data_IF_773366203599
#
_entry.id   IF_773366203599
#
_cell.length_a   1.000
_cell.length_b   1.000
_cell.length_c   1.000
_cell.angle_alpha   90.00
_cell.angle_beta   90.00
_cell.angle_gamma   90.00
#
_symmetry.space_group_name_H-M   'P 1'
#
loop_
_entity.id
_entity.type
_entity.pdbx_description
1 polymer ?
#
# COMPACT_ATOMS: atom_id res chain seq x y z
N UNK A 1 -85.66 -1.70 -2.75
CA UNK A 1 -86.17 -2.05 -1.69
C UNK A 1 -84.74 -3.36 -1.00
N UNK A 2 -83.98 -2.98 0.30
CA UNK A 2 -83.48 -3.69 0.72
C UNK A 2 -81.66 -3.54 0.24
N UNK A 3 -81.39 -2.31 1.57
CA UNK A 3 -79.45 -2.73 1.70
C UNK A 3 -78.87 -3.49 1.47
N UNK A 4 -77.89 -3.88 2.01
CA UNK A 4 -76.81 -4.76 2.00
C UNK A 4 -75.65 -3.81 3.06
N UNK A 5 -76.09 -4.06 4.05
CA UNK A 5 -75.19 -3.47 5.24
C UNK A 5 -73.59 -4.13 5.00
N UNK A 6 -72.77 -3.65 5.05
CA UNK A 6 -71.43 -3.82 4.73
C UNK A 6 -70.58 -3.39 6.16
N UNK A 7 -70.70 -4.00 7.40
CA UNK A 7 -69.85 -3.75 8.63
C UNK A 7 -68.11 -3.61 8.77
N UNK A 8 -68.01 -2.44 8.38
CA UNK A 8 -66.49 -2.16 9.03
C UNK A 8 -66.20 -2.38 10.31
N UNK A 9 -65.72 -3.83 10.26
CA UNK A 9 -64.92 -3.41 11.82
C UNK A 9 -63.40 -3.18 11.87
N UNK A 10 -63.57 -2.00 12.45
CA UNK A 10 -61.87 -1.00 12.59
C UNK A 10 -61.57 -2.22 13.72
N UNK A 11 -60.44 -2.51 13.67
CA UNK A 11 -59.95 -3.24 14.94
C UNK A 11 -58.79 -2.24 15.01
N UNK A 12 -58.95 -1.57 16.21
CA UNK A 12 -57.97 -0.86 16.63
C UNK A 12 -56.91 -1.91 17.56
N UNK A 13 -55.78 -1.96 17.33
CA UNK A 13 -54.56 -2.57 17.51
C UNK A 13 -53.94 -1.48 18.70
N UNK A 14 -54.48 -1.74 19.87
CA UNK A 14 -53.68 -0.80 20.83
C UNK A 14 -52.39 -1.94 21.42
N UNK A 15 -50.86 -1.50 20.47
CA UNK A 15 -49.61 -1.87 20.18
C UNK A 15 -49.71 -1.41 21.93
N UNK A 16 -49.88 -1.74 22.80
CA UNK A 16 -49.27 -2.01 24.61
C UNK A 16 -48.04 -1.72 24.89
N UNK A 17 -46.77 -1.85 23.87
CA UNK A 17 -45.51 -2.43 24.16
C UNK A 17 -45.68 -2.29 26.18
N UNK A 18 -44.35 -2.59 26.05
CA UNK A 18 -44.25 -2.83 27.61
C UNK A 18 -43.93 -1.44 28.40
N UNK A 19 -44.96 -0.79 28.79
CA UNK A 19 -44.45 0.32 29.93
C UNK A 19 -43.38 0.39 30.60
N UNK A 20 -42.56 -0.86 30.99
CA UNK A 20 -41.40 -0.84 31.92
C UNK A 20 -39.95 -0.07 31.19
N UNK A 21 -39.80 -0.36 30.03
CA UNK A 21 -38.73 -0.10 29.17
C UNK A 21 -38.59 1.96 29.91
N UNK A 22 -39.76 2.68 29.61
CA UNK A 22 -39.82 3.91 29.52
C UNK A 22 -38.97 4.74 31.05
N UNK A 23 -39.06 3.96 32.05
CA UNK A 23 -39.11 3.91 33.28
C UNK A 23 -37.47 4.40 33.82
N UNK A 24 -36.49 3.43 33.61
CA UNK A 24 -35.49 3.33 33.46
C UNK A 24 -34.95 4.42 32.99
N UNK A 25 -34.90 5.53 32.27
CA UNK A 25 -34.57 6.22 31.41
C UNK A 25 -35.12 7.92 32.25
N UNK A 26 -35.79 7.96 33.02
CA UNK A 26 -36.81 8.98 33.28
C UNK A 26 -35.91 9.17 35.18
N UNK A 27 -35.43 8.11 35.65
CA UNK A 27 -35.06 8.20 37.05
C UNK A 27 -36.28 8.16 37.88
N UNK A 28 -35.55 8.32 39.38
CA UNK A 28 -36.42 8.35 40.20
C UNK A 28 -37.50 9.45 40.76
N UNK A 29 -37.65 10.59 39.74
CA UNK A 29 -38.45 11.60 40.01
C UNK A 29 -39.03 11.65 38.30
N UNK A 30 -39.82 11.00 37.33
CA UNK A 30 -39.95 11.07 36.22
C UNK A 30 -40.75 12.57 35.91
N UNK A 31 -41.41 12.96 36.78
CA UNK A 31 -42.11 14.29 36.62
C UNK A 31 -41.26 15.42 36.59
N UNK A 32 -40.68 15.46 37.29
CA UNK A 32 -39.25 16.33 37.61
C UNK A 32 -38.43 16.31 36.34
N UNK A 33 -38.23 15.48 36.23
CA UNK A 33 -37.24 14.62 34.94
C UNK A 33 -37.94 15.65 33.75
N UNK A 34 -39.02 14.96 33.40
CA UNK A 34 -40.11 16.09 31.99
C UNK A 34 -40.13 17.27 31.97
N UNK A 35 -40.35 17.76 33.25
CA UNK A 35 -40.48 19.40 33.80
C UNK A 35 -39.27 19.63 33.52
N UNK A 36 -38.14 19.58 34.42
CA UNK A 36 -36.86 20.34 33.88
C UNK A 36 -36.02 20.06 32.39
N UNK A 37 -36.68 18.63 31.69
CA UNK A 37 -35.94 18.82 30.27
C UNK A 37 -37.03 19.53 29.08
N UNK A 38 -38.57 19.86 29.60
CA UNK A 38 -39.29 20.96 28.77
C UNK A 38 -39.04 22.24 28.99
N UNK A 39 -38.48 22.54 30.22
CA UNK A 39 -37.72 24.16 30.12
C UNK A 39 -36.09 24.32 29.70
N UNK A 40 -35.42 23.19 29.71
CA UNK A 40 -34.38 23.32 29.00
C UNK A 40 -34.81 23.72 27.84
N UNK A 41 -35.51 22.88 26.95
CA UNK A 41 -35.43 22.15 25.39
C UNK A 41 -35.93 23.66 24.92
N UNK A 42 -36.85 24.33 25.66
CA UNK A 42 -37.66 25.66 25.14
C UNK A 42 -36.70 26.70 24.64
N UNK A 43 -35.46 27.01 26.30
CA UNK A 43 -34.44 27.95 25.80
C UNK A 43 -33.58 27.40 25.05
N UNK A 44 -33.15 26.34 24.98
CA UNK A 44 -31.82 25.90 24.29
C UNK A 44 -32.23 25.90 22.51
N UNK A 45 -33.70 26.04 22.47
CA UNK A 45 -34.34 26.01 20.94
C UNK A 45 -34.21 28.01 20.39
N UNK A 46 -33.98 28.68 21.48
CA UNK A 46 -34.06 30.01 21.66
C UNK A 46 -32.47 30.74 21.27
N UNK A 47 -31.79 29.43 21.36
CA UNK A 47 -30.38 29.61 21.60
C UNK A 47 -30.11 30.50 23.27
N UNK A 48 -31.36 30.35 23.79
CA UNK A 48 -31.13 31.23 25.44
C UNK A 48 -30.33 30.35 25.95
N UNK A 49 -29.04 30.02 25.77
CA UNK A 49 -28.18 29.28 26.75
C UNK A 49 -27.82 29.53 27.82
N UNK A 50 -27.82 30.81 28.03
CA UNK A 50 -28.01 31.33 29.78
C UNK A 50 -29.16 31.32 30.80
N UNK A 51 -30.37 31.06 30.21
CA UNK A 51 -31.19 30.70 30.87
C UNK A 51 -31.64 29.40 30.82
N UNK A 52 -31.10 28.24 29.60
CA UNK A 52 -31.20 26.95 29.64
C UNK A 52 -30.13 26.16 30.25
N UNK A 53 -29.17 26.64 30.52
CA UNK A 53 -28.03 26.27 31.87
C UNK A 53 -28.62 25.82 33.01
N UNK A 54 -29.20 26.33 33.92
CA UNK A 54 -30.00 25.96 35.18
C UNK A 54 -30.83 24.62 35.00
N UNK A 55 -31.70 24.62 33.91
CA UNK A 55 -32.51 23.81 33.46
C UNK A 55 -31.95 22.32 33.28
N UNK A 56 -30.98 22.33 32.12
CA UNK A 56 -30.06 21.12 32.15
C UNK A 56 -29.40 20.82 33.28
N UNK A 57 -28.79 21.27 33.70
CA UNK A 57 -28.04 20.94 35.39
C UNK A 57 -29.16 20.08 35.59
N UNK A 58 -30.12 20.90 35.96
CA UNK A 58 -31.06 19.85 37.06
C UNK A 58 -31.82 18.41 36.43
N UNK A 59 -31.99 18.75 34.82
CA UNK A 59 -31.87 17.43 34.26
C UNK A 59 -31.05 16.33 33.90
N UNK A 60 -29.38 16.69 34.35
CA UNK A 60 -28.70 15.79 34.05
C UNK A 60 -28.72 14.75 35.62
N UNK A 61 -28.61 15.70 36.73
CA UNK A 61 -28.62 15.15 37.97
C UNK A 61 -30.19 14.44 37.75
N UNK A 62 -31.25 14.78 37.43
CA UNK A 62 -32.32 13.94 37.49
C UNK A 62 -32.74 12.44 36.91
N UNK A 63 -32.35 12.69 35.32
CA UNK A 63 -32.16 11.75 34.68
C UNK A 63 -31.58 11.75 33.16
N UNK A 64 -30.52 11.74 33.80
CA UNK A 64 -29.34 11.69 32.50
C UNK A 64 -28.96 10.58 31.46
N UNK A 65 -29.73 9.47 31.62
CA UNK A 65 -30.36 8.72 30.54
C UNK A 65 -31.18 9.01 29.84
N UNK A 66 -32.05 10.12 29.99
CA UNK A 66 -33.52 10.31 29.16
C UNK A 66 -32.92 10.46 27.58
N UNK A 67 -32.20 11.09 27.29
CA UNK A 67 -31.78 11.89 25.66
C UNK A 67 -30.00 11.96 25.83
N UNK A 68 -29.67 11.21 24.63
CA UNK A 68 -28.43 11.41 23.95
C UNK A 68 -28.33 13.05 23.68
N UNK A 69 -29.48 13.64 23.13
CA UNK A 69 -29.29 15.02 23.01
C UNK A 69 -29.36 15.88 24.59
N UNK A 70 -29.57 15.48 24.98
CA UNK A 70 -29.13 16.15 26.75
C UNK A 70 -27.65 16.70 26.92
N UNK A 71 -26.55 15.50 26.22
CA UNK A 71 -25.76 15.76 26.61
C UNK A 71 -24.83 16.41 25.01
N UNK A 72 -24.81 16.26 24.02
CA UNK A 72 -24.54 17.16 22.90
C UNK A 72 -24.93 18.49 22.71
N UNK A 73 -26.30 18.45 23.66
CA UNK A 73 -26.91 19.97 23.86
C UNK A 73 -25.85 20.85 25.06
N UNK A 74 -25.28 19.81 25.67
CA UNK A 74 -24.56 20.60 26.77
C UNK A 74 -23.11 20.79 26.44
N UNK A 75 -22.60 19.84 25.60
CA UNK A 75 -21.30 20.01 24.55
C UNK A 75 -21.45 21.68 23.98
N UNK A 76 -22.41 21.42 23.39
CA UNK A 76 -22.49 22.88 22.10
C UNK A 76 -22.41 24.18 23.65
N UNK A 77 -23.82 24.19 24.55
CA UNK A 77 -23.24 25.38 25.13
C UNK A 77 -22.17 25.83 25.86
N UNK A 78 -21.48 24.64 26.32
CA UNK A 78 -19.82 24.76 27.33
C UNK A 78 -19.19 25.10 25.60
N UNK A 79 -19.26 25.08 24.87
CA UNK A 79 -18.09 25.62 23.48
C UNK A 79 -18.22 26.79 23.69
N UNK A 80 -20.01 26.70 23.32
CA UNK A 80 -20.09 28.34 22.95
C UNK A 80 -19.68 29.25 24.55
N UNK A 81 -19.89 28.73 25.48
CA UNK A 81 -19.74 29.75 26.76
C UNK A 81 -17.45 29.87 26.86
N UNK A 82 -16.84 29.11 26.32
CA UNK A 82 -15.15 28.87 26.46
C UNK A 82 -15.24 30.04 25.15
N UNK A 83 -15.56 29.87 24.33
CA UNK A 83 -15.23 30.91 23.28
C UNK A 83 -15.51 32.51 23.12
N UNK A 84 -16.77 32.72 24.57
CA UNK A 84 -17.43 34.09 24.58
C UNK A 84 -16.56 34.60 25.73
N UNK A 85 -16.02 33.58 26.45
CA UNK A 85 -15.29 33.85 27.89
C UNK A 85 -13.41 34.37 27.47
N UNK A 86 -13.23 35.66 27.69
CA UNK A 86 -12.56 36.31 27.95
C UNK A 86 -11.35 35.92 29.15
N UNK A 87 -11.90 35.60 30.51
CA UNK A 87 -11.32 35.20 31.22
C UNK A 87 -10.57 34.03 31.07
N UNK A 88 -9.23 33.84 31.46
CA UNK A 88 -8.42 32.16 31.14
C UNK A 88 -8.54 31.46 32.63
N UNK A 89 -9.00 32.08 33.62
CA UNK A 89 -9.48 31.25 34.64
C UNK A 89 -10.74 30.93 34.31
N UNK A 90 -11.54 31.42 34.42
CA UNK A 90 -12.95 30.97 34.05
C UNK A 90 -13.24 29.97 32.66
N UNK A 91 -12.24 30.45 31.75
CA UNK A 91 -11.84 29.55 30.41
C UNK A 91 -11.48 28.16 30.90
N UNK A 92 -10.65 28.01 31.80
CA UNK A 92 -10.33 26.92 31.83
C UNK A 92 -11.44 26.03 33.06
N UNK A 93 -11.78 26.43 33.91
CA UNK A 93 -13.30 25.85 34.89
C UNK A 93 -14.23 25.31 33.73
N UNK A 94 -14.77 26.56 32.41
CA UNK A 94 -15.93 26.00 31.69
C UNK A 94 -15.16 24.71 30.86
N UNK A 95 -13.62 24.38 30.29
CA UNK A 95 -13.31 23.64 29.90
C UNK A 95 -13.15 22.14 30.02
N UNK A 96 -12.59 22.30 32.01
CA UNK A 96 -13.10 21.07 33.01
C UNK A 96 -14.44 20.78 32.87
N UNK A 97 -15.46 21.84 32.69
CA UNK A 97 -16.89 20.94 32.49
C UNK A 97 -17.23 20.46 31.58
N UNK A 98 -16.08 21.05 30.39
CA UNK A 98 -16.78 20.56 28.65
C UNK A 98 -15.95 18.71 28.84
N UNK A 99 -14.85 19.04 29.69
CA UNK A 99 -14.31 17.48 29.38
C UNK A 99 -14.94 16.26 30.62
N UNK A 100 -15.87 17.07 31.60
CA UNK A 100 -16.48 15.85 32.38
C UNK A 100 -17.81 15.60 31.70
N UNK A 101 -18.56 16.61 30.78
CA UNK A 101 -19.72 16.22 29.92
C UNK A 101 -19.39 15.55 29.28
N UNK A 102 -17.94 14.79 28.37
CA UNK A 102 -17.66 14.24 27.93
C UNK A 102 -17.51 12.81 27.96
N UNK A 103 -17.24 13.03 29.72
CA UNK A 103 -17.27 11.60 30.48
C UNK A 103 -18.33 11.18 30.56
N UNK A 104 -19.20 12.07 31.23
CA UNK A 104 -20.79 11.52 31.69
C UNK A 104 -21.61 11.01 30.41
N UNK A 105 -21.15 11.69 29.46
CA UNK A 105 -22.00 11.31 28.09
C UNK A 105 -21.64 9.63 27.71
N UNK A 106 -20.08 9.54 27.76
CA UNK A 106 -19.36 8.43 27.70
C UNK A 106 -20.10 6.99 28.33
N UNK A 107 -20.25 7.44 29.55
CA UNK A 107 -20.18 6.60 30.93
C UNK A 107 -21.93 6.49 30.70
N UNK A 108 -22.92 7.51 30.33
CA UNK A 108 -24.29 6.96 30.00
C UNK A 108 -24.60 6.61 28.85
N UNK A 109 -24.13 6.90 27.74
CA UNK A 109 -24.35 6.27 26.54
C UNK A 109 -23.23 5.24 26.03
N UNK A 110 -22.48 4.64 26.83
CA UNK A 110 -21.44 4.17 26.23
C UNK A 110 -22.00 2.79 24.95
N UNK A 111 -22.94 2.57 24.61
CA UNK A 111 -23.22 1.58 23.87
C UNK A 111 -24.36 2.05 22.70
N UNK A 112 -24.53 3.56 22.63
CA UNK A 112 -25.22 4.40 21.66
C UNK A 112 -24.98 3.76 19.96
N UNK A 113 -26.05 3.60 19.12
CA UNK A 113 -25.96 2.81 18.06
C UNK A 113 -24.91 4.19 17.01
N UNK A 114 -25.39 5.10 16.98
CA UNK A 114 -24.14 5.97 16.63
C UNK A 114 -23.53 6.83 17.10
N UNK A 115 -23.51 6.57 18.65
CA UNK A 115 -22.45 7.55 19.60
C UNK A 115 -22.00 7.20 20.42
N UNK A 116 -21.21 5.63 20.19
CA UNK A 116 -20.92 4.79 21.63
C UNK A 116 -19.55 5.30 22.10
N UNK A 117 -19.62 5.15 23.24
CA UNK A 117 -17.91 5.72 23.74
C UNK A 117 -16.89 5.95 23.35
N UNK A 118 -16.40 4.82 22.52
CA UNK A 118 -15.16 5.16 21.35
C UNK A 118 -15.33 6.80 20.65
N UNK A 119 -16.79 6.73 20.15
CA UNK A 119 -16.85 8.17 19.53
C UNK A 119 -16.68 9.46 20.26
N UNK A 120 -17.81 9.18 21.18
CA UNK A 120 -17.33 10.19 22.18
C UNK A 120 -15.76 10.55 22.53
N UNK A 121 -15.36 9.88 22.89
CA UNK A 121 -13.69 9.95 23.35
C UNK A 121 -13.02 10.55 22.60
N UNK A 122 -12.97 10.42 20.22
CA UNK A 122 -12.05 11.00 19.68
C UNK A 122 -12.88 12.43 19.52
N UNK A 123 -14.03 12.76 19.88
CA UNK A 123 -14.72 13.89 20.10
C UNK A 123 -13.90 14.66 21.86
N UNK A 124 -14.09 14.50 22.78
CA UNK A 124 -13.10 14.84 23.85
C UNK A 124 -11.95 15.30 23.28
N UNK A 125 -10.75 14.18 22.77
CA UNK A 125 -9.15 14.73 22.46
C UNK A 125 -9.13 15.20 21.01
N UNK A 126 -10.17 15.72 20.60
CA UNK A 126 -9.90 16.91 19.05
C UNK A 126 -10.54 18.07 20.16
N UNK A 127 -11.78 18.20 20.91
CA UNK A 127 -11.94 19.18 22.05
C UNK A 127 -10.62 19.70 23.02
N UNK A 128 -9.88 18.47 23.82
CA UNK A 128 -8.67 19.05 24.06
C UNK A 128 -7.47 19.80 23.65
N UNK A 129 -7.02 19.56 22.26
CA UNK A 129 -6.10 20.26 21.72
C UNK A 129 -6.87 21.22 20.95
N UNK A 130 -7.87 21.98 21.14
CA UNK A 130 -8.72 22.85 20.33
C UNK A 130 -8.64 23.62 21.50
N UNK A 131 -8.63 23.50 22.65
CA UNK A 131 -9.11 24.37 23.74
C UNK A 131 -8.00 24.17 25.48
N UNK A 132 -7.10 23.17 25.17
CA UNK A 132 -5.67 23.07 25.95
C UNK A 132 -4.66 22.69 25.00
N UNK A 133 -4.49 24.05 24.59
CA UNK A 133 -3.39 23.65 23.15
C UNK A 133 -1.95 22.76 24.17
N UNK A 134 -1.32 22.25 23.37
CA UNK A 134 0.46 21.94 23.97
C UNK A 134 -0.32 20.19 24.72
N UNK A 135 -1.83 19.78 25.17
CA UNK A 135 -2.18 18.83 25.97
C UNK A 135 -1.98 17.54 24.68
N UNK A 136 -1.00 16.86 24.22
CA UNK A 136 -0.74 16.34 23.46
C UNK A 136 -0.83 14.68 23.87
N UNK A 137 0.01 14.20 25.05
CA UNK A 137 -0.16 13.20 25.91
C UNK A 137 -1.26 12.89 25.90
N UNK A 138 -2.38 14.03 26.84
CA UNK A 138 -3.75 13.33 27.24
C UNK A 138 -4.47 13.06 25.77
N UNK A 139 -4.11 14.23 25.10
CA UNK A 139 -5.48 13.48 23.80
C UNK A 139 -4.97 11.71 23.25
N UNK A 140 -3.39 11.91 23.00
CA UNK A 140 -2.93 10.62 22.24
C UNK A 140 -4.00 9.79 22.97
N UNK A 141 -3.37 9.28 24.21
CA UNK A 141 -4.41 8.42 24.86
C UNK A 141 -5.85 8.14 24.52
N UNK A 142 -6.39 9.14 24.71
CA UNK A 142 -7.60 9.11 24.63
C UNK A 142 -7.94 9.14 23.12
N UNK A 143 -7.26 9.21 22.30
CA UNK A 143 -7.14 8.80 20.83
C UNK A 143 -6.98 7.17 20.28
N UNK A 144 -5.97 6.63 21.29
CA UNK A 144 -5.99 5.53 20.95
C UNK A 144 -6.74 4.90 21.67
N UNK A 145 -7.52 4.92 22.51
CA UNK A 145 -8.45 4.17 23.51
C UNK A 145 -9.84 4.61 22.10
N UNK A 146 -10.28 5.53 21.83
CA UNK A 146 -10.69 5.68 20.59
C UNK A 146 -11.01 5.11 19.35
N UNK A 147 -9.82 4.69 19.13
CA UNK A 147 -9.63 3.96 17.94
C UNK A 147 -9.70 2.63 17.81
N UNK A 148 -9.52 1.68 18.85
CA UNK A 148 -8.92 0.65 19.57
C UNK A 148 -10.66 0.30 19.47
N UNK A 149 -11.23 1.18 20.65
CA UNK A 149 -12.95 0.76 20.55
C UNK A 149 -13.68 0.92 19.15
N UNK A 150 -13.33 1.78 18.19
CA UNK A 150 -14.43 2.39 16.80
C UNK A 150 -13.83 1.26 15.83
N UNK A 151 -12.93 0.80 15.94
CA UNK A 151 -11.69 0.32 14.78
C UNK A 151 -12.32 0.98 13.06
N UNK A 152 -12.51 0.15 12.45
CA UNK A 152 -12.97 1.28 11.08
C UNK A 152 -13.80 1.81 11.40
N UNK A 153 -14.90 1.83 12.16
CA UNK A 153 -15.61 3.07 12.48
C UNK A 153 -15.11 4.29 13.00
N UNK A 154 -14.17 4.61 13.18
CA UNK A 154 -13.38 5.73 13.53
C UNK A 154 -13.16 6.71 12.21
N UNK A 155 -13.83 8.12 12.93
CA UNK A 155 -13.40 9.07 11.42
C UNK A 155 -12.41 9.37 11.70
N UNK A 156 -12.60 9.60 9.72
CA UNK A 156 -11.22 10.68 9.08
C UNK A 156 -10.27 11.84 10.37
N UNK A 157 -10.96 12.85 10.98
CA UNK A 157 -10.89 13.51 11.81
C UNK A 157 -9.91 12.95 13.29
N UNK A 158 -10.74 11.86 13.48
CA UNK A 158 -9.89 11.03 14.97
C UNK A 158 -8.66 10.59 14.35
N UNK A 159 -8.42 9.62 13.35
CA UNK A 159 -7.49 8.76 12.78
C UNK A 159 -6.48 10.29 12.85
N UNK A 160 -6.68 10.95 11.46
CA UNK A 160 -5.79 12.02 11.50
C UNK A 160 -5.19 12.92 12.92
N UNK A 161 -6.02 13.16 13.65
CA UNK A 161 -5.56 14.06 15.25
C UNK A 161 -4.78 12.98 15.75
N UNK A 162 -4.99 11.87 15.71
CA UNK A 162 -4.29 11.10 16.07
C UNK A 162 -2.85 10.21 15.82
N UNK A 163 -2.56 10.36 14.16
CA UNK A 163 -1.02 11.04 13.90
C UNK A 163 -0.48 11.92 14.11
N UNK A 164 -1.11 13.14 13.86
CA UNK A 164 -0.74 14.82 14.58
C UNK A 164 -0.47 14.24 16.41
N UNK A 165 -1.26 13.68 17.07
CA UNK A 165 -0.44 13.66 18.07
C UNK A 165 1.11 12.96 18.64
N UNK A 166 0.86 11.57 18.12
CA UNK A 166 1.81 10.28 17.44
C UNK A 166 3.09 11.34 17.45
N UNK A 167 3.15 12.33 16.01
CA UNK A 167 4.22 13.05 15.67
C UNK A 167 5.10 13.79 16.66
N UNK A 168 4.19 14.82 17.34
CA UNK A 168 4.51 15.33 18.33
C UNK A 168 4.72 14.72 19.29
N UNK A 169 4.71 14.02 20.03
CA UNK A 169 5.15 13.55 20.75
C UNK A 169 6.39 12.40 21.03
N UNK A 170 6.47 11.92 19.72
CA UNK A 170 7.89 11.65 19.09
C UNK A 170 9.17 12.58 18.54
N UNK A 171 8.63 14.06 18.84
CA UNK A 171 9.31 14.82 18.76
C UNK A 171 9.61 15.63 19.92
N UNK A 172 9.17 15.67 21.11
CA UNK A 172 9.00 15.32 22.38
C UNK A 172 9.76 14.70 22.75
N UNK A 173 10.52 13.43 22.65
CA UNK A 173 10.89 12.65 22.85
C UNK A 173 10.53 11.19 23.97
N UNK A 174 9.25 11.85 24.09
CA UNK A 174 7.80 10.66 25.09
C UNK A 174 7.62 9.99 24.29
N UNK A 175 7.73 9.52 22.89
CA UNK A 175 7.43 7.85 21.91
C UNK A 175 8.80 7.73 21.49
N UNK A 176 9.06 6.71 21.07
CA UNK A 176 10.28 5.56 19.82
C UNK A 176 9.25 5.67 18.58
N UNK A 177 10.20 5.54 17.56
CA UNK A 177 10.23 5.26 16.19
C UNK A 177 9.17 4.35 15.87
N UNK A 178 9.50 3.11 17.01
CA UNK A 178 8.10 2.19 16.52
C UNK A 178 6.85 2.25 17.23
N UNK A 179 6.81 2.91 17.75
CA UNK A 179 5.43 3.59 18.18
C UNK A 179 4.82 4.53 16.91
N UNK A 180 5.26 5.46 16.58
CA UNK A 180 5.15 6.08 15.60
C UNK A 180 4.83 5.00 14.17
N UNK A 181 5.48 4.20 13.96
CA UNK A 181 5.05 3.67 13.18
C UNK A 181 3.61 2.54 12.86
N UNK A 182 3.46 2.22 14.42
CA UNK A 182 2.20 1.22 14.55
C UNK A 182 1.32 2.58 14.63
N UNK A 183 1.36 3.66 14.95
CA UNK A 183 0.01 4.07 14.87
C UNK A 183 -0.19 4.50 13.77
N UNK A 184 1.22 4.97 12.47
CA UNK A 184 0.60 5.24 11.49
C UNK A 184 -0.04 4.18 10.73
N UNK A 185 0.27 2.75 10.84
CA UNK A 185 -0.40 1.43 10.10
C UNK A 185 -2.18 1.24 10.85
N UNK A 186 -2.06 1.61 12.10
CA UNK A 186 -3.14 1.53 12.58
C UNK A 186 -4.45 2.72 11.72
N UNK A 187 -3.69 3.97 12.04
CA UNK A 187 -4.48 5.61 10.99
C UNK A 187 -4.53 4.86 9.76
N UNK A 188 -3.91 4.24 9.01
CA UNK A 188 -3.82 3.69 7.47
C UNK A 188 -4.82 2.91 7.42
N UNK A 189 -4.70 1.31 8.56
CA UNK A 189 -5.76 0.80 8.12
C UNK A 189 -7.45 1.02 8.27
N UNK A 190 -7.51 1.81 8.76
CA UNK A 190 -8.66 2.61 9.26
C UNK A 190 -9.12 3.13 7.79
N UNK A 191 -7.95 4.37 7.30
CA UNK A 191 -8.36 4.97 6.28
C UNK A 191 -8.76 4.44 4.91
N UNK A 192 -7.85 2.98 4.86
CA UNK A 192 -7.86 2.18 3.68
C UNK A 192 -9.04 1.44 3.59
N UNK A 193 -9.17 0.56 5.04
CA UNK A 193 -10.84 0.34 4.69
C UNK A 193 -11.77 1.29 4.45
N UNK A 194 -12.02 2.27 4.74
CA UNK A 194 -12.95 3.33 4.47
C UNK A 194 -13.08 4.01 3.05
N UNK A 195 -11.93 3.76 2.51
CA UNK A 195 -11.91 4.20 0.95
C UNK A 195 -12.54 3.04 -0.16
N UNK A 196 -11.92 2.02 0.57
CA UNK A 196 -12.48 0.81 -0.22
C UNK A 196 -13.88 0.22 -0.15
N UNK A 197 -14.60 1.00 0.68
CA UNK A 197 -16.20 1.26 0.95
C UNK A 197 -16.91 2.09 -0.24
N UNK A 198 -16.07 3.49 0.18
CA UNK A 198 -16.31 4.51 -0.56
C UNK A 198 -14.93 5.39 -0.88
N UNK A 199 -14.43 4.77 -1.86
CA UNK A 199 -13.39 5.41 -2.84
C UNK A 199 -13.40 7.05 -3.11
N UNK A 200 -14.41 7.72 -3.24
CA UNK A 200 -14.18 9.37 -3.65
C UNK A 200 -14.75 10.09 -1.81
N UNK A 201 -14.58 9.25 -0.98
CA UNK A 201 -14.82 9.97 0.00
C UNK A 201 -13.93 11.23 0.74
N UNK A 202 -14.07 12.64 0.49
CA UNK A 202 -13.29 13.73 0.87
C UNK A 202 -12.26 13.72 2.15
N UNK A 203 -13.18 13.19 3.20
CA UNK A 203 -12.54 13.11 4.55
C UNK A 203 -11.32 12.34 4.53
N UNK A 204 -11.87 11.15 4.34
CA UNK A 204 -10.68 9.89 4.26
C UNK A 204 -9.36 9.99 3.55
N UNK A 205 -9.51 10.70 2.02
CA UNK A 205 -9.01 11.09 1.29
C UNK A 205 -7.59 12.41 2.08
N UNK A 206 -8.50 13.16 2.73
CA UNK A 206 -7.39 14.31 3.15
C UNK A 206 -6.79 13.83 4.60
N UNK A 207 -7.74 12.93 5.20
CA UNK A 207 -7.08 11.89 6.10
C UNK A 207 -5.66 11.32 5.68
N UNK A 208 -5.27 10.74 4.77
CA UNK A 208 -4.32 9.57 4.02
C UNK A 208 -3.33 10.90 4.02
N UNK A 209 -3.81 12.14 2.90
CA UNK A 209 -2.30 13.12 2.67
C UNK A 209 -1.88 13.48 3.83
N UNK A 210 -3.16 13.86 4.71
CA UNK A 210 -2.26 13.84 6.03
C UNK A 210 -1.49 12.96 7.32
N UNK A 211 -1.84 11.76 6.78
CA UNK A 211 -1.23 11.34 7.90
C UNK A 211 -0.30 11.00 7.26
N UNK A 212 0.11 10.60 6.06
CA UNK A 212 1.22 10.71 5.04
C UNK A 212 2.53 11.87 5.14
N UNK A 213 1.81 13.11 5.48
CA UNK A 213 2.67 14.02 5.98
C UNK A 213 2.89 14.11 7.26
N UNK A 214 2.37 13.59 8.43
CA UNK A 214 3.07 13.45 9.70
C UNK A 214 4.02 12.72 9.97
N UNK A 215 3.73 11.35 9.17
CA UNK A 215 4.43 10.60 9.17
C UNK A 215 5.65 10.15 8.89
N UNK A 216 5.87 11.58 7.43
CA UNK A 216 7.13 11.29 6.99
C UNK A 216 8.00 12.58 7.27
N UNK A 217 7.43 13.71 7.78
CA UNK A 217 8.11 14.32 8.80
C UNK A 217 7.96 14.74 10.05
N UNK A 218 7.75 13.12 10.87
CA UNK A 218 8.14 12.79 12.16
C UNK A 218 9.79 13.12 12.10
N UNK A 219 10.77 12.36 11.26
CA UNK A 219 11.65 11.80 11.23
C UNK A 219 11.61 10.44 11.65
N UNK A 220 10.56 9.58 11.68
CA UNK A 220 10.83 8.10 12.35
C UNK A 220 10.65 7.81 10.98
N UNK A 221 10.14 8.33 9.63
CA UNK A 221 9.98 7.76 8.36
C UNK A 221 11.00 7.20 8.00
N UNK A 222 12.76 7.91 8.15
CA UNK A 222 13.69 7.44 7.03
C UNK A 222 14.26 6.28 7.58
N UNK A 223 15.02 5.51 6.53
CA UNK A 223 15.74 4.76 6.76
C UNK A 223 16.76 4.06 7.34
N UNK A 224 17.46 4.97 7.65
CA UNK A 224 18.20 4.77 8.80
C UNK A 224 17.62 4.70 10.15
N UNK A 225 16.53 5.23 10.52
CA UNK A 225 15.33 5.16 11.63
C UNK A 225 15.19 3.62 11.56
N UNK A 226 14.44 3.39 10.41
CA UNK A 226 13.83 2.04 10.51
C UNK A 226 14.59 0.77 10.48
N UNK A 227 15.89 1.45 9.75
CA UNK A 227 17.43 -0.05 9.92
C UNK A 227 17.58 -0.02 11.11
N UNK A 228 17.64 0.86 12.03
CA UNK A 228 18.19 1.00 13.40
C UNK A 228 17.38 0.09 14.15
N UNK A 229 15.92 0.63 14.49
CA UNK A 229 14.82 -0.28 15.16
C UNK A 229 15.10 -1.71 14.67
N UNK A 230 14.93 -2.56 13.45
CA UNK A 230 14.66 -3.35 13.12
C UNK A 230 15.83 -4.30 12.82
N UNK A 231 17.03 -3.91 12.82
CA UNK A 231 18.44 -4.50 11.96
C UNK A 231 18.41 -5.62 13.18
N UNK A 232 18.44 -4.42 14.78
CA UNK A 232 18.71 -5.96 15.36
C UNK A 232 18.37 -6.69 16.14
N UNK A 233 16.59 -6.43 15.71
CA UNK A 233 15.55 -7.62 16.07
C UNK A 233 15.61 -8.57 15.02
N UNK A 234 15.93 -8.53 13.36
CA UNK A 234 16.56 -9.34 12.38
C UNK A 234 16.84 -10.95 12.88
N UNK A 235 17.74 -11.58 13.70
CA UNK A 235 18.21 -12.24 14.08
C UNK A 235 17.59 -13.21 15.06
N UNK A 236 16.74 -12.46 16.04
CA UNK A 236 16.06 -13.50 16.54
C UNK A 236 14.27 -13.52 15.73
N UNK A 237 13.90 -12.63 15.09
CA UNK A 237 12.48 -12.94 14.16
C UNK A 237 12.56 -13.76 12.42
N UNK A 238 13.79 -13.82 12.17
CA UNK A 238 13.40 -13.90 11.08
C UNK A 238 12.92 -15.49 10.51
N UNK A 239 12.32 -16.33 11.19
CA UNK A 239 11.29 -17.25 11.45
C UNK A 239 10.06 -17.00 11.36
N UNK A 240 10.07 -15.33 11.72
CA UNK A 240 8.41 -14.92 12.32
C UNK A 240 7.76 -14.17 10.95
N UNK A 241 7.18 -15.14 9.97
CA UNK A 241 6.73 -14.72 8.69
C UNK A 241 5.84 -13.68 8.91
N UNK A 242 4.87 -13.65 10.21
CA UNK A 242 4.02 -12.08 10.09
C UNK A 242 4.89 -11.11 10.45
N UNK A 243 6.05 -10.71 11.19
CA UNK A 243 6.85 -10.06 11.18
C UNK A 243 7.74 -9.81 10.42
N UNK A 244 8.20 -10.36 9.38
CA UNK A 244 8.97 -10.50 8.06
C UNK A 244 7.92 -9.73 7.14
N UNK A 245 6.39 -10.18 7.05
CA UNK A 245 5.07 -9.35 6.14
C UNK A 245 5.59 -8.45 6.26
N UNK A 246 5.16 -7.89 8.24
CA UNK A 246 5.19 -6.42 8.47
C UNK A 246 6.30 -5.67 7.93
N UNK A 247 7.91 -6.10 8.84
CA UNK A 247 8.90 -5.26 8.06
C UNK A 247 9.24 -4.96 6.94
N UNK A 248 8.84 -5.81 6.04
CA UNK A 248 9.01 -6.09 4.35
C UNK A 248 8.28 -4.83 3.82
N UNK A 249 7.03 -4.95 4.17
CA UNK A 249 6.23 -3.64 3.43
C UNK A 249 6.28 -2.23 4.30
N UNK A 250 6.71 -2.30 5.69
CA UNK A 250 7.02 -0.97 5.92
C UNK A 250 8.09 -0.45 5.29
N UNK A 251 9.53 -1.24 5.10
CA UNK A 251 10.70 -0.45 4.58
C UNK A 251 10.62 -0.30 3.26
N UNK A 252 9.27 -1.05 2.59
CA UNK A 252 9.28 -0.95 1.00
C UNK A 252 8.23 0.89 0.73
N UNK A 253 7.38 0.94 2.28
CA UNK A 253 6.55 1.83 2.24
C UNK A 253 7.72 2.90 2.38
N UNK A 254 8.79 3.08 3.20
CA UNK A 254 9.23 4.13 3.23
C UNK A 254 10.41 4.49 2.14
N UNK A 255 10.31 3.69 1.44
CA UNK A 255 11.43 3.73 -0.49
C UNK A 255 12.83 2.93 0.19
N UNK A 256 12.88 2.54 1.04
CA UNK A 256 14.02 1.61 1.79
C UNK A 256 14.35 0.50 1.18
N UNK A 257 14.55 0.24 0.21
CA UNK A 257 14.41 -1.34 -0.63
C UNK A 257 15.69 -1.44 -0.87
N UNK A 258 16.49 -0.42 -0.95
CA UNK A 258 18.19 -1.13 -0.97
C UNK A 258 18.81 -1.51 -0.03
N UNK A 259 18.06 -1.39 0.98
CA UNK A 259 18.76 -1.80 2.35
C UNK A 259 19.22 -2.64 2.45
N UNK A 260 20.27 -3.51 3.24
CA UNK A 260 20.71 -4.93 3.88
C UNK A 260 19.28 -5.65 4.62
N UNK A 261 18.81 -4.72 5.57
CA UNK A 261 17.98 -5.56 6.10
C UNK A 261 16.43 -5.78 5.24
N UNK A 262 16.22 -4.89 4.06
CA UNK A 262 15.53 -5.48 3.05
C UNK A 262 15.41 -7.07 2.22
N UNK A 263 16.66 -6.78 1.79
CA UNK A 263 17.08 -7.78 1.34
C UNK A 263 17.05 -9.40 2.22
N UNK A 264 17.47 -9.14 3.42
CA UNK A 264 17.74 -10.02 4.56
C UNK A 264 16.35 -10.66 4.45
N UNK A 265 15.89 -9.38 5.01
CA UNK A 265 14.40 -10.06 5.04
C UNK A 265 13.40 -10.57 4.17
N UNK A 266 13.57 -10.27 2.91
CA UNK A 266 12.86 -10.76 1.69
C UNK A 266 13.48 -11.98 1.45
N UNK A 267 14.75 -12.70 1.88
CA UNK A 267 15.29 -13.46 1.24
C UNK A 267 14.66 -15.11 3.00
N UNK A 268 14.93 -14.46 3.88
CA UNK A 268 14.22 -15.07 5.11
C UNK A 268 12.53 -15.31 4.65
N UNK A 269 11.44 -14.38 4.25
CA UNK A 269 10.55 -14.38 4.24
C UNK A 269 10.23 -15.94 2.79
N UNK A 270 11.09 -15.73 1.89
CA UNK A 270 10.98 -16.58 0.57
C UNK A 270 11.54 -17.57 1.24
N UNK A 271 12.38 -18.48 2.00
CA UNK A 271 12.81 -19.51 2.55
C UNK A 271 11.06 -20.12 3.39
N UNK A 272 10.41 -19.15 4.03
CA UNK A 272 9.77 -19.93 4.65
C UNK A 272 8.24 -19.97 3.43
N UNK A 273 7.96 -19.13 2.74
CA UNK A 273 7.12 -19.18 2.20
C UNK A 273 7.35 -18.97 0.54
N UNK A 274 8.05 -20.02 -0.26
CA UNK A 274 8.70 -19.73 -1.35
C UNK A 274 7.56 -19.72 -2.43
N UNK A 275 7.54 -18.53 -3.43
CA UNK A 275 6.46 -18.29 -4.51
C UNK A 275 7.96 -17.76 -5.72
N UNK A 276 7.33 -18.06 -6.90
CA UNK A 276 7.34 -17.40 -7.91
C UNK A 276 7.54 -15.81 -8.22
N UNK A 277 6.32 -15.11 -7.77
CA UNK A 277 6.43 -13.85 -7.26
C UNK A 277 7.58 -13.36 -6.28
N UNK A 278 7.66 -13.90 -5.05
CA UNK A 278 8.93 -13.65 -4.44
C UNK A 278 10.19 -14.03 -4.70
N UNK A 279 10.64 -15.33 -5.47
CA UNK A 279 11.67 -15.63 -6.34
C UNK A 279 12.07 -14.28 -7.15
N UNK A 280 11.29 -13.97 -8.24
CA UNK A 280 11.27 -12.64 -9.05
C UNK A 280 11.77 -11.18 -8.22
N UNK A 281 10.76 -11.36 -7.57
CA UNK A 281 11.20 -10.04 -6.70
C UNK A 281 12.58 -10.07 -6.17
N UNK A 282 12.85 -11.12 -5.53
CA UNK A 282 14.60 -11.07 -4.84
C UNK A 282 15.53 -10.60 -6.08
N UNK A 283 14.99 -11.30 -7.24
CA UNK A 283 15.87 -11.23 -8.50
C UNK A 283 16.32 -9.93 -9.02
N UNK A 284 15.11 -9.23 -8.96
CA UNK A 284 15.12 -7.50 -8.79
C UNK A 284 15.61 -6.95 -7.99
N UNK A 285 15.87 -7.15 -6.85
CA UNK A 285 16.43 -6.84 -5.77
C UNK A 285 18.16 -6.59 -5.87
N UNK A 286 18.25 -8.19 -5.76
CA UNK A 286 19.93 -8.50 -6.75
C UNK A 286 20.52 -7.88 -7.96
N UNK A 287 19.73 -7.95 -8.90
CA UNK A 287 20.04 -7.40 -9.96
C UNK A 287 20.34 -5.65 -9.72
N UNK A 288 19.69 -5.22 -8.71
CA UNK A 288 19.97 -3.38 -8.25
C UNK A 288 21.36 -3.72 -7.88
N UNK A 289 21.85 -4.58 -7.01
CA UNK A 289 22.66 -4.82 -6.19
C UNK A 289 23.92 -5.32 -6.57
N UNK A 290 23.84 -5.86 -8.16
CA UNK A 290 24.78 -6.02 -8.89
C UNK A 290 25.38 -7.96 -8.47
N UNK A 291 24.87 -8.15 -7.74
CA UNK A 291 24.99 -9.60 -7.31
C UNK A 291 24.18 -10.35 -8.33
N UNK A 292 25.07 -10.48 -9.21
CA UNK A 292 24.53 -11.43 -10.33
C UNK A 292 24.16 -12.90 -10.08
N UNK A 293 25.50 -13.56 -8.65
CA UNK A 293 25.04 -14.92 -8.50
C UNK A 293 23.48 -15.43 -7.92
N UNK A 294 23.30 -14.36 -7.01
CA UNK A 294 21.85 -14.48 -6.48
C UNK A 294 20.56 -13.76 -7.35
N UNK A 295 20.82 -13.28 -8.05
CA UNK A 295 20.27 -12.86 -9.40
C UNK A 295 19.90 -14.27 -10.62
N UNK A 296 20.73 -14.67 -10.47
CA UNK A 296 20.81 -15.77 -11.23
C UNK A 296 20.16 -16.94 -10.65
N UNK A 297 20.34 -17.26 -9.70
CA UNK A 297 20.03 -18.62 -8.67
C UNK A 297 18.20 -17.72 -8.46
N UNK A 298 17.77 -16.87 -8.33
CA UNK A 298 16.03 -16.51 -8.08
C UNK A 298 15.75 -16.23 -9.16
N UNK A 299 16.55 -16.17 -10.25
CA UNK A 299 15.69 -15.89 -11.43
C UNK A 299 15.12 -17.44 -12.07
N UNK A 300 16.23 -18.16 -12.00
CA UNK A 300 15.98 -19.93 -12.03
C UNK A 300 14.88 -20.19 -11.15
N UNK A 301 15.06 -20.30 -10.02
CA UNK A 301 13.55 -20.43 -8.94
C UNK A 301 12.43 -20.09 -9.30
N UNK A 302 12.11 -18.19 -9.90
CA UNK A 302 11.06 -18.45 -10.24
C UNK A 302 10.63 -19.07 -11.40
N UNK A 303 11.61 -19.07 -12.39
CA UNK A 303 11.27 -20.09 -13.73
C UNK A 303 10.55 -21.34 -13.17
N UNK A 304 11.82 -21.95 -12.37
CA UNK A 304 11.06 -23.47 -11.86
C UNK A 304 9.17 -22.94 -10.99
N UNK A 305 8.83 -21.86 -10.06
CA UNK A 305 7.92 -21.96 -9.83
C UNK A 305 6.72 -21.28 -10.45
N UNK A 306 6.96 -21.08 -11.40
CA UNK A 306 6.46 -20.03 -12.54
C UNK A 306 6.04 -20.32 -13.78
N UNK A 307 5.82 -21.70 -14.22
CA UNK A 307 5.79 -21.96 -15.51
C UNK A 307 4.72 -21.39 -16.45
N UNK A 308 3.54 -20.77 -15.99
CA UNK A 308 2.43 -19.89 -16.55
C UNK A 308 2.52 -19.00 -15.91
N UNK A 309 3.74 -18.16 -15.43
CA UNK A 309 3.55 -16.63 -15.28
C UNK A 309 4.11 -15.94 -16.87
N UNK A 310 2.92 -14.94 -16.67
CA UNK A 310 2.85 -14.26 -18.03
C UNK A 310 4.41 -13.46 -18.16
N UNK A 311 5.14 -12.98 -16.86
CA UNK A 311 6.15 -12.91 -17.04
C UNK A 311 7.72 -14.01 -17.47
N UNK A 312 7.44 -15.07 -17.50
CA UNK A 312 7.94 -16.25 -17.86
C UNK A 312 9.09 -16.03 -18.99
N UNK A 313 8.75 -15.46 -19.90
CA UNK A 313 9.61 -15.28 -21.20
C UNK A 313 10.39 -13.95 -20.69
N UNK A 314 9.77 -12.82 -19.99
CA UNK A 314 10.72 -12.13 -19.32
C UNK A 314 11.77 -12.47 -18.41
N UNK A 315 11.95 -13.75 -17.71
CA UNK A 315 13.05 -14.05 -16.72
C UNK A 315 13.68 -14.99 -17.50
N UNK A 316 13.34 -16.06 -18.38
CA UNK A 316 14.40 -16.36 -19.60
C UNK A 316 15.19 -15.72 -19.93
N UNK A 317 14.51 -14.46 -20.73
CA UNK A 317 15.68 -13.21 -21.03
C UNK A 317 16.10 -12.62 -20.15
N UNK A 318 16.12 -12.31 -18.82
CA UNK A 318 17.19 -11.62 -18.01
C UNK A 318 18.03 -12.25 -17.60
N UNK A 319 17.73 -13.62 -17.73
CA UNK A 319 18.63 -14.45 -17.38
C UNK A 319 19.70 -14.86 -18.14
N UNK A 320 19.25 -14.89 -19.72
CA UNK A 320 19.95 -14.85 -20.92
C UNK A 320 21.13 -13.91 -20.56
N UNK A 321 20.22 -12.85 -20.33
CA UNK A 321 21.53 -11.80 -20.66
C UNK A 321 22.33 -11.61 -19.36
N UNK A 322 22.28 -12.34 -18.27
CA UNK A 322 23.21 -12.25 -17.45
C UNK A 322 24.39 -13.24 -17.15
N UNK A 323 24.07 -14.43 -18.26
CA UNK A 323 24.73 -15.13 -18.67
C UNK A 323 25.48 -14.67 -19.69
N UNK A 324 24.87 -14.05 -20.45
CA UNK A 324 26.14 -13.54 -21.68
C UNK A 324 26.78 -12.22 -21.32
N UNK A 325 26.34 -11.39 -20.45
CA UNK A 325 27.25 -10.61 -19.82
C UNK A 325 27.87 -10.24 -18.49
N UNK A 326 27.58 -11.28 -17.73
CA UNK A 326 28.34 -11.39 -16.81
C UNK A 326 29.56 -13.01 -16.28
N UNK A 327 28.75 -14.25 -16.43
CA UNK A 327 29.20 -15.39 -16.76
C UNK A 327 29.40 -16.01 -17.91
N UNK A 328 29.38 -14.87 -19.38
CA UNK A 328 29.78 -16.00 -20.17
C UNK A 328 29.36 -17.25 -20.84
N UNK A 329 28.55 -17.60 -20.45
CA UNK A 329 27.50 -18.87 -20.72
C UNK A 329 27.15 -18.86 -21.62
N UNK A 330 28.02 -18.67 -23.12
CA UNK A 330 27.12 -18.11 -24.57
C UNK A 330 26.08 -19.79 -24.89
N UNK A 331 25.98 -20.89 -24.65
CA UNK A 331 25.57 -21.87 -25.05
C UNK A 331 24.05 -21.78 -24.20
N UNK A 332 24.38 -21.45 -22.72
CA UNK A 332 23.42 -21.45 -21.69
C UNK A 332 22.71 -20.01 -21.88
N UNK A 333 23.33 -19.01 -22.12
CA UNK A 333 22.29 -17.54 -22.89
C UNK A 333 21.71 -17.85 -23.93
N UNK A 334 22.20 -18.58 -25.20
CA UNK A 334 21.57 -19.23 -26.32
C UNK A 334 20.09 -19.74 -25.77
N UNK A 335 20.03 -21.01 -25.24
CA UNK A 335 19.06 -22.05 -25.31
C UNK A 335 17.88 -21.06 -24.11
N UNK A 336 18.55 -20.02 -23.22
CA UNK A 336 16.99 -18.94 -22.48
C UNK A 336 16.74 -18.35 -22.90
N UNK A 337 17.48 -17.81 -24.03
CA UNK A 337 16.76 -16.87 -25.41
C UNK A 337 15.97 -17.50 -26.28
N UNK A 338 16.21 -18.84 -26.31
CA UNK A 338 15.26 -19.78 -27.14
C UNK A 338 13.94 -19.71 -26.64
N UNK A 339 14.05 -20.47 -25.49
CA UNK A 339 12.98 -20.47 -24.38
C UNK A 339 12.10 -19.34 -24.10
N UNK A 340 12.94 -17.97 -24.12
CA UNK A 340 12.19 -16.89 -24.12
C UNK A 340 10.86 -16.57 -25.42
N UNK A 341 11.64 -17.03 -27.24
CA UNK A 341 10.75 -17.06 -28.10
C UNK A 341 9.97 -17.78 -28.28
N UNK A 342 10.25 -19.23 -27.34
CA UNK A 342 9.05 -20.12 -27.54
C UNK A 342 7.68 -19.94 -26.69
N UNK A 343 8.46 -19.09 -25.75
CA UNK A 343 7.08 -18.42 -24.77
C UNK A 343 6.41 -17.35 -25.50
N UNK A 344 7.43 -16.15 -25.94
CA UNK A 344 6.61 -15.24 -26.54
C UNK A 344 7.26 -15.35 -28.17
N UNK A 345 6.87 -15.71 -28.83
CA UNK A 345 7.33 -15.53 -30.40
C UNK A 345 7.39 -14.22 -30.97
N UNK A 346 6.38 -13.14 -30.94
CA UNK A 346 6.36 -11.91 -31.29
C UNK A 346 7.60 -10.80 -30.80
N UNK A 347 8.63 -11.29 -30.08
CA UNK A 347 9.56 -10.76 -29.15
C UNK A 347 11.15 -10.66 -29.91
N UNK A 348 11.38 -9.73 -30.37
CA UNK A 348 12.58 -9.32 -30.92
C UNK A 348 13.85 -9.40 -30.17
N UNK A 349 13.73 -8.84 -29.09
CA UNK A 349 14.87 -8.84 -28.14
C UNK A 349 15.80 -10.19 -27.97
N UNK A 350 14.68 -10.96 -28.09
CA UNK A 350 16.02 -12.58 -27.33
C UNK A 350 16.94 -12.84 -28.69
N UNK A 351 15.90 -12.75 -29.82
CA UNK A 351 16.72 -13.01 -31.61
C UNK A 351 18.01 -12.27 -31.83
N UNK A 352 17.89 -10.47 -30.83
CA UNK A 352 18.81 -9.84 -31.52
C UNK A 352 19.72 -10.24 -30.15
N UNK A 353 19.72 -10.45 -28.87
CA UNK A 353 20.82 -11.19 -28.07
C UNK A 353 20.93 -12.40 -28.73
N UNK A 354 20.90 -13.27 -29.61
CA UNK A 354 21.07 -14.70 -30.09
C UNK A 354 22.17 -14.18 -30.95
N UNK A 355 21.69 -13.16 -31.84
CA UNK A 355 22.90 -12.60 -33.18
C UNK A 355 24.17 -12.19 -32.42
N UNK A 356 24.47 -11.67 -30.89
CA UNK A 356 25.07 -10.94 -30.22
C UNK A 356 26.12 -11.81 -29.83
N UNK A 357 25.54 -12.80 -29.03
CA UNK A 357 26.03 -13.99 -28.72
C UNK A 357 27.19 -14.77 -29.95
N UNK A 358 26.50 -14.85 -30.87
CA UNK A 358 26.87 -15.39 -31.91
C UNK A 358 28.20 -14.71 -32.40
N UNK A 359 28.42 -13.43 -32.56
CA UNK A 359 29.17 -12.60 -32.92
C UNK A 359 30.47 -12.60 -31.63
N UNK A 360 29.85 -12.63 -30.46
CA UNK A 360 31.04 -12.76 -29.70
C UNK A 360 31.61 -13.85 -29.07
N UNK A 361 31.13 -15.30 -29.89
CA UNK A 361 31.89 -16.78 -29.92
C UNK A 361 32.63 -17.05 -30.73
N UNK A 362 32.80 -15.59 -31.90
CA UNK A 362 33.14 -15.99 -33.31
C UNK A 362 34.59 -16.30 -33.48
N UNK A 363 35.55 -15.98 -32.61
CA UNK A 363 36.80 -16.32 -32.57
C UNK A 363 36.99 -17.63 -31.92
N UNK A 364 35.92 -18.68 -31.36
CA UNK A 364 36.18 -19.67 -30.53
C UNK A 364 35.51 -20.72 -31.26
N UNK A 365 35.23 -20.53 -32.56
CA UNK A 365 34.05 -21.17 -33.34
C UNK A 365 35.03 -22.14 -34.25
N UNK A 366 36.32 -21.55 -35.11
CA UNK A 366 36.96 -22.00 -35.86
C UNK A 366 38.65 -21.23 -35.84
N UNK A 367 39.27 -21.92 -36.09
CA UNK A 367 40.95 -21.02 -36.66
C UNK A 367 41.26 -20.81 -37.79
N UNK A 368 40.06 -21.09 -38.87
CA UNK A 368 40.10 -20.43 -40.41
C UNK A 368 38.76 -19.15 -39.99
N UNK A 369 39.64 -17.99 -40.85
CA UNK A 369 38.89 -16.94 -41.03
C UNK A 369 37.97 -16.69 -41.91
N UNK A 370 37.87 -17.45 -42.63
CA UNK A 370 36.13 -17.55 -43.47
C UNK A 370 35.10 -18.11 -42.92
N UNK A 371 35.41 -19.30 -42.08
CA UNK A 371 34.38 -19.92 -41.08
C UNK A 371 34.37 -18.72 -40.02
N UNK A 372 34.88 -18.27 -39.84
CA UNK A 372 34.94 -16.95 -38.47
C UNK A 372 33.79 -15.71 -39.34
N UNK A 373 33.75 -15.40 -40.53
CA UNK A 373 33.11 -14.61 -40.88
C UNK A 373 32.12 -15.17 -40.96
N UNK A 374 31.60 -16.48 -41.51
CA UNK A 374 30.07 -16.87 -42.03
C UNK A 374 29.80 -16.98 -40.39
N UNK A 375 30.19 -16.58 -38.97
CA UNK A 375 28.96 -16.18 -38.17
C UNK A 375 28.56 -14.99 -38.43
N UNK A 376 28.76 -14.14 -39.14
CA UNK A 376 28.35 -12.98 -39.08
C UNK A 376 26.75 -13.29 -39.81
N UNK A 377 26.62 -14.26 -41.34
CA UNK A 377 25.47 -14.55 -41.68
C UNK A 377 24.32 -15.06 -40.71
N UNK A 378 24.63 -15.71 -39.98
CA UNK A 378 23.97 -16.41 -38.63
C UNK A 378 23.37 -15.33 -37.79
N UNK A 379 24.32 -14.21 -37.21
CA UNK A 379 23.94 -13.41 -36.80
C UNK A 379 22.79 -12.07 -37.60
N UNK A 380 23.13 -11.81 -38.68
CA UNK A 380 22.25 -11.14 -38.95
C UNK A 380 20.84 -11.77 -40.10
N UNK A 381 20.93 -13.50 -39.70
CA UNK A 381 19.59 -13.79 -40.12
C UNK A 381 18.96 -13.51 -38.45
N UNK A 382 19.70 -13.73 -37.47
CA UNK A 382 18.78 -13.56 -35.95
C UNK A 382 18.12 -11.84 -36.14
N UNK A 383 18.87 -11.01 -36.61
CA UNK A 383 18.37 -9.69 -36.70
C UNK A 383 17.82 -9.28 -37.89
N UNK A 384 17.61 -9.99 -38.53
CA UNK A 384 16.39 -10.15 -39.89
C UNK A 384 14.71 -10.46 -39.15
N UNK A 385 15.50 -11.30 -38.73
CA UNK A 385 14.13 -12.27 -37.89
C UNK A 385 13.86 -11.38 -37.02
N UNK A 386 14.47 -11.12 -36.03
CA UNK A 386 14.19 -9.56 -34.78
C UNK A 386 12.88 -8.27 -35.22
N UNK A 387 13.95 -7.64 -36.04
CA UNK A 387 12.88 -7.01 -37.56
C UNK A 387 11.68 -7.85 -37.87
N UNK A 388 11.60 -8.81 -38.22
CA UNK A 388 10.23 -9.08 -38.76
C UNK A 388 9.51 -9.22 -37.88
N UNK A 389 9.44 -10.22 -36.49
CA UNK A 389 8.53 -10.34 -35.59
C UNK A 389 8.33 -9.34 -34.64
N UNK A 390 8.76 -7.83 -34.56
CA UNK A 390 8.79 -7.25 -33.49
C UNK A 390 9.22 -5.67 -34.14
N UNK A 391 8.20 -5.01 -34.37
CA UNK A 391 8.74 -3.31 -34.56
C UNK A 391 9.48 -2.84 -33.97
N UNK A 392 9.37 -3.01 -32.66
CA UNK A 392 10.00 -2.20 -31.43
C UNK A 392 11.37 -2.66 -31.54
N UNK A 393 12.10 -3.41 -32.23
CA UNK A 393 13.09 -3.56 -32.20
C UNK A 393 13.66 -3.25 -33.72
N UNK A 394 12.72 -2.36 -34.35
CA UNK A 394 13.38 -2.50 -36.08
C UNK A 394 14.47 -1.47 -36.15
N UNK A 395 14.46 -0.44 -35.50
CA UNK A 395 15.84 0.42 -36.04
C UNK A 395 16.99 -0.41 -35.16
N UNK A 396 17.42 -0.91 -33.85
CA UNK A 396 17.93 -1.34 -33.58
C UNK A 396 18.27 -2.59 -34.28
N UNK A 397 18.03 -3.43 -35.07
CA UNK A 397 18.12 -5.02 -35.57
C UNK A 397 18.57 -4.27 -36.81
N UNK A 398 17.94 -2.71 -37.55
CA UNK A 398 18.66 -2.75 -38.87
C UNK A 398 19.83 -2.19 -38.54
N UNK A 399 19.94 -1.34 -37.62
CA UNK A 399 21.91 -0.83 -37.17
C UNK A 399 22.87 -2.15 -36.79
N UNK A 400 22.08 -3.31 -37.00
CA UNK A 400 23.23 -4.58 -36.27
C UNK A 400 23.25 -5.22 -37.78
N UNK A 401 21.92 -5.01 -38.55
CA UNK A 401 22.12 -6.04 -39.88
C UNK A 401 23.02 -5.12 -40.91
N UNK A 402 23.04 -3.97 -40.70
CA UNK A 402 23.54 -2.66 -41.41
C UNK A 402 25.73 -3.12 -40.91
N UNK A 403 25.23 -2.84 -40.14
CA UNK A 403 26.83 -3.36 -38.99
C UNK A 403 27.59 -4.41 -39.36
N UNK A 404 27.13 -5.51 -39.64
CA UNK A 404 27.75 -7.02 -39.38
C UNK A 404 27.59 -7.59 -40.93
N UNK A 405 26.69 -6.78 -41.75
CA UNK A 405 27.11 -7.18 -43.35
C UNK A 405 27.93 -6.79 -43.86
N UNK A 406 28.71 -5.70 -43.58
CA UNK A 406 29.94 -4.99 -43.59
C UNK A 406 31.14 -5.91 -43.42
N UNK A 407 31.04 -7.04 -42.55
CA UNK A 407 31.79 -8.19 -42.15
C UNK A 407 31.75 -9.45 -43.07
N UNK A 408 30.94 -9.58 -43.92
CA UNK A 408 30.56 -10.94 -44.72
C UNK A 408 31.71 -10.76 -45.53
N UNK A 409 32.12 -12.55 -45.61
CA UNK A 409 33.09 -12.69 -46.92
C UNK A 409 32.69 -12.62 -47.89
N UNK A 410 33.88 -12.07 -48.32
CA UNK A 410 34.01 -11.49 -50.02
C UNK A 410 33.35 -11.78 -51.11
N UNK A 411 32.76 -11.46 -52.04
CA UNK A 411 32.51 -12.20 -53.67
C UNK A 411 33.90 -13.33 -53.88
N UNK A 412 34.91 -12.78 -53.59
CA UNK A 412 36.23 -13.79 -54.03
C UNK A 412 36.37 -14.71 -53.07
N UNK A 413 36.09 -14.20 -51.70
CA UNK A 413 36.38 -15.01 -50.68
C UNK A 413 35.47 -16.86 -50.99
N UNK A 414 33.88 -16.38 -51.27
CA UNK A 414 33.26 -17.40 -51.57
C UNK A 414 33.33 -18.04 -53.01
N UNK A 415 33.79 -17.57 -53.64
CA UNK A 415 34.11 -18.21 -54.93
C UNK A 415 35.53 -18.77 -54.95
N UNK A 416 36.13 -18.79 -54.04
CA UNK A 416 37.30 -19.64 -53.94
C UNK A 416 36.85 -20.98 -53.40
N UNK A 417 35.89 -20.44 -52.26
CA UNK A 417 34.86 -21.64 -51.49
C UNK A 417 33.96 -23.06 -52.39
N UNK A 418 34.48 -22.22 -53.65
CA UNK A 418 32.85 -23.00 -54.57
C UNK A 418 31.24 -22.43 -53.82
N UNK A 419 31.19 -21.35 -53.68
CA UNK A 419 30.26 -21.21 -52.97
C UNK A 419 29.34 -19.60 -53.66
N UNK A 420 28.69 -19.96 -53.55
CA UNK A 420 27.81 -18.48 -54.56
C UNK A 420 26.24 -17.59 -53.40
N UNK A 421 26.12 -16.72 -54.06
CA UNK A 421 25.36 -16.39 -52.92
C UNK A 421 23.56 -16.81 -53.35
N UNK A 422 22.98 -17.17 -51.71
CA UNK A 422 21.96 -17.86 -52.39
C UNK A 422 21.79 -18.98 -51.87
N UNK A 423 23.50 -19.89 -51.84
CA UNK A 423 23.73 -20.95 -51.42
C UNK A 423 23.29 -21.26 -50.18
N UNK A 424 23.18 -22.91 -49.56
CA UNK A 424 22.36 -23.01 -48.32
C UNK A 424 23.70 -23.16 -47.45
N UNK A 425 24.36 -22.49 -46.18
CA UNK A 425 25.29 -23.13 -45.57
C UNK A 425 25.16 -23.25 -43.86
N UNK A 426 25.69 -23.99 -43.46
CA UNK A 426 25.80 -24.51 -41.90
C UNK A 426 26.84 -24.20 -41.32
N UNK A 427 26.84 -22.89 -40.25
CA UNK A 427 27.98 -22.77 -39.75
C UNK A 427 28.42 -23.50 -38.44
N UNK A 428 29.84 -23.68 -38.58
CA UNK A 428 30.64 -24.43 -37.52
C UNK A 428 30.02 -24.71 -36.40
N UNK A 429 31.28 -25.32 -35.50
CA UNK A 429 30.63 -25.47 -33.76
C UNK A 429 29.38 -25.65 -32.86
N UNK A 430 29.68 -24.91 -31.84
CA UNK A 430 28.20 -25.30 -31.55
C UNK A 430 26.69 -24.44 -31.82
N UNK A 431 27.08 -23.57 -32.79
CA UNK A 431 26.31 -22.45 -33.48
C UNK A 431 24.82 -23.71 -33.84
N UNK A 432 25.94 -24.03 -34.84
CA UNK A 432 25.04 -25.33 -35.44
C UNK A 432 24.03 -25.17 -36.53
N UNK A 433 23.82 -23.67 -37.01
CA UNK A 433 22.59 -23.29 -37.71
C UNK A 433 22.71 -23.06 -38.85
N UNK A 434 21.76 -23.38 -39.71
CA UNK A 434 21.64 -22.97 -41.26
C UNK A 434 21.14 -21.72 -41.55
N UNK A 435 22.12 -21.20 -42.61
CA UNK A 435 22.29 -19.58 -43.53
C UNK A 435 22.36 -19.65 -44.59
N UNK A 436 22.19 -18.58 -45.26
CA UNK A 436 21.76 -18.13 -46.35
C UNK A 436 23.69 -17.39 -46.82
N UNK A 437 24.11 -18.28 -47.89
CA UNK A 437 25.72 -17.45 -48.53
C UNK A 437 25.37 -16.07 -48.96
N UNK A 438 25.95 -15.27 -48.12
CA UNK A 438 25.88 -14.06 -49.02
C UNK A 438 27.28 -12.85 -48.86
N UNK A 439 27.36 -12.38 -50.07
CA UNK A 439 28.64 -11.65 -50.18
C UNK A 439 28.75 -10.68 -50.12
N UNK A 440 30.18 -9.73 -48.83
CA UNK A 440 29.66 -8.52 -49.15
C UNK A 440 29.28 -7.26 -50.04
N UNK A 441 28.33 -6.91 -50.15
CA UNK A 441 28.50 -5.63 -51.44
C UNK A 441 29.63 -4.74 -50.72
N UNK A 442 30.01 -3.96 -51.98
CA UNK A 442 31.15 -3.18 -51.97
C UNK A 442 30.34 -1.42 -52.02
#
# INVERSE_FOLDING_TARGET
MKARLFALTLVLLMIAGPLAAQNDKLGDDPDQCLMNYSLYREFYKQDNYKDALPWWKKTIETCPKYSVNLWINGEIMYKTRIEGEADAAKQAILIDSLMWIYDQRAIHFKDHPTYPEGYVLGQKAISILKYRKEDYQTAYEILKKSIELMGPRSSAAVILTYMQTSRQLFLDGMIDAEQVLNDYEITMEVAEANLKLTPDDEGFTMAVDGIESYFSTSGAANCDALISLYGPKFSALKDDIEWLNKITKQIRRAGCTDSNLFADASEALYALDPSAEAAYNLAAIFLRREDWSKASEYLENAIELGKESPELADMYYQLAMLNFQHFKEYQKARSLALNAIETRPNWGKPYLLIGQIYIAVRDQISSDDFERKTVFWAAVDKFIKARSVDPDVSDEAKTLIDTYSGYFPTNEECFFRTMKDGDQYRVGGWINESTTVRSRKL
#
